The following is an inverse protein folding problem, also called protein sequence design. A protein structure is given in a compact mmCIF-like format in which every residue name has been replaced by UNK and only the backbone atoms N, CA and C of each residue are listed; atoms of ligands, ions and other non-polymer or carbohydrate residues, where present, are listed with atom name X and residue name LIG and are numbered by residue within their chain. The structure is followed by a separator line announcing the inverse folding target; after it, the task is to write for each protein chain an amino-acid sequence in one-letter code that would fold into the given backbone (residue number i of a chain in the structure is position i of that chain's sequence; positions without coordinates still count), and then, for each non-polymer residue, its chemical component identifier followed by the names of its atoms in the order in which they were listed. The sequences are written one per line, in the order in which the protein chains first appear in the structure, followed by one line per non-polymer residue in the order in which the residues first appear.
data_IF_156127070476
#
_entry.id   IF_156127070476
#
_cell.length_a   1.000
_cell.length_b   1.000
_cell.length_c   1.000
_cell.angle_alpha   90.00
_cell.angle_beta   90.00
_cell.angle_gamma   90.00
#
_symmetry.space_group_name_H-M   'P 1'
#
loop_
_entity.id
_entity.type
_entity.pdbx_description
1 polymer ?
2 polymer ?
3 polymer ?
4 non-polymer ?
5 non-polymer ?
6 non-polymer ?
7 water ?
#
# COMPACT_ATOMS: atom_id res chain seq x y z
N UNK A 1 -3.89 7.06 -16.26
CA UNK A 1 -2.65 7.12 -17.01
C UNK A 1 -2.13 5.72 -17.30
N UNK A 2 -1.76 5.46 -18.55
CA UNK A 2 -1.18 4.18 -18.91
C UNK A 2 0.22 4.06 -18.32
N UNK A 3 0.48 2.96 -17.61
CA UNK A 3 1.77 2.78 -16.97
C UNK A 3 2.02 1.29 -16.77
N UNK A 4 3.25 0.86 -17.09
CA UNK A 4 3.67 -0.49 -16.69
C UNK A 4 3.95 -0.55 -15.20
N UNK A 5 4.51 0.53 -14.65
CA UNK A 5 4.82 0.61 -13.23
C UNK A 5 4.64 2.05 -12.77
N UNK A 6 4.32 2.21 -11.49
CA UNK A 6 4.09 3.52 -10.87
C UNK A 6 5.00 3.64 -9.66
N UNK A 7 5.81 4.69 -9.64
CA UNK A 7 6.75 4.97 -8.55
C UNK A 7 6.40 6.33 -7.95
N UNK A 8 6.11 6.36 -6.66
CA UNK A 8 5.52 7.53 -6.04
C UNK A 8 6.19 7.87 -4.72
N UNK A 9 6.68 9.10 -4.60
CA UNK A 9 7.01 9.69 -3.31
C UNK A 9 5.75 10.27 -2.70
N UNK A 10 5.44 9.84 -1.48
CA UNK A 10 4.24 10.31 -0.78
C UNK A 10 4.64 10.82 0.58
N UNK A 11 4.14 12.00 0.94
CA UNK A 11 4.46 12.60 2.22
C UNK A 11 3.27 13.41 2.70
N UNK A 12 3.11 13.49 4.02
CA UNK A 12 2.06 14.32 4.58
C UNK A 12 2.51 14.89 5.91
N UNK A 13 1.85 15.98 6.31
CA UNK A 13 2.01 16.56 7.64
C UNK A 13 0.61 16.86 8.17
N UNK A 14 0.51 16.91 9.51
CA UNK A 14 -0.77 17.18 10.15
C UNK A 14 -0.51 17.66 11.58
N UNK A 15 -1.58 18.14 12.21
CA UNK A 15 -1.46 18.68 13.56
C UNK A 15 -1.19 17.58 14.59
N UNK A 16 -1.90 16.47 14.49
CA UNK A 16 -1.79 15.39 15.47
C UNK A 16 -0.80 14.33 15.02
N UNK A 17 -0.46 13.43 15.94
CA UNK A 17 0.53 12.41 15.66
C UNK A 17 -0.05 11.31 14.78
N UNK A 18 0.70 10.83 13.77
CA UNK A 18 2.05 11.30 13.43
C UNK A 18 2.04 12.63 12.68
N UNK A 19 2.89 13.56 13.11
CA UNK A 19 2.87 14.90 12.53
C UNK A 19 3.49 14.92 11.14
N UNK A 20 4.29 13.91 10.77
CA UNK A 20 4.91 13.90 9.47
C UNK A 20 5.25 12.49 9.03
N UNK A 21 5.25 12.29 7.72
CA UNK A 21 5.63 11.01 7.12
C UNK A 21 6.17 11.26 5.73
N UNK A 22 7.26 10.57 5.39
CA UNK A 22 7.87 10.68 4.07
C UNK A 22 8.29 9.29 3.62
N UNK A 23 7.73 8.82 2.51
CA UNK A 23 8.02 7.47 2.05
C UNK A 23 7.98 7.42 0.53
N UNK A 24 8.45 6.30 -0.01
CA UNK A 24 8.44 6.01 -1.43
C UNK A 24 7.83 4.64 -1.66
N UNK A 25 6.97 4.53 -2.65
CA UNK A 25 6.30 3.28 -2.96
C UNK A 25 6.49 2.94 -4.43
N UNK A 26 6.64 1.65 -4.71
CA UNK A 26 6.75 1.13 -6.07
C UNK A 26 5.63 0.13 -6.29
N UNK A 27 4.78 0.42 -7.27
CA UNK A 27 3.60 -0.41 -7.55
C UNK A 27 2.79 -0.67 -6.28
N UNK A 28 2.62 0.39 -5.48
CA UNK A 28 1.77 0.41 -4.30
C UNK A 28 2.37 -0.31 -3.11
N UNK A 29 3.67 -0.59 -3.08
CA UNK A 29 4.32 -1.18 -1.92
C UNK A 29 5.39 -0.23 -1.42
N UNK A 30 5.33 0.10 -0.13
CA UNK A 30 6.30 0.99 0.49
C UNK A 30 7.70 0.36 0.43
N UNK A 31 8.62 1.04 -0.27
CA UNK A 31 9.98 0.54 -0.42
C UNK A 31 10.93 1.11 0.63
N UNK A 32 10.78 2.38 0.96
CA UNK A 32 11.55 2.97 2.04
C UNK A 32 10.82 4.19 2.57
N UNK A 33 11.23 4.62 3.76
CA UNK A 33 10.75 5.87 4.34
C UNK A 33 11.89 6.53 5.10
N UNK A 34 11.72 7.81 5.40
CA UNK A 34 12.68 8.58 6.17
C UNK A 34 12.13 8.71 7.58
N UNK A 35 12.79 8.06 8.54
CA UNK A 35 12.43 8.23 9.95
C UNK A 35 12.77 9.65 10.37
N UNK A 36 11.74 10.48 10.58
CA UNK A 36 11.96 11.90 10.79
C UNK A 36 12.66 12.18 12.11
N UNK A 37 12.47 11.33 13.11
CA UNK A 37 13.15 11.52 14.40
C UNK A 37 14.60 11.05 14.33
N UNK A 38 14.83 9.82 13.85
CA UNK A 38 16.19 9.31 13.71
C UNK A 38 16.93 10.00 12.56
N UNK A 39 16.20 10.66 11.65
CA UNK A 39 16.80 11.35 10.50
C UNK A 39 17.59 10.39 9.62
N UNK A 40 17.06 9.18 9.40
CA UNK A 40 17.73 8.21 8.55
C UNK A 40 16.70 7.44 7.71
N UNK A 41 17.20 6.85 6.64
CA UNK A 41 16.37 6.09 5.72
C UNK A 41 16.18 4.66 6.22
N UNK A 42 14.94 4.19 6.21
CA UNK A 42 14.60 2.83 6.62
C UNK A 42 14.05 2.09 5.41
N UNK A 43 14.69 0.98 5.06
CA UNK A 43 14.31 0.19 3.90
C UNK A 43 13.41 -0.96 4.32
N UNK A 44 12.38 -1.24 3.51
CA UNK A 44 11.39 -2.23 3.91
C UNK A 44 11.97 -3.64 3.87
N UNK A 45 12.73 -3.95 2.83
CA UNK A 45 13.39 -5.24 2.69
C UNK A 45 14.90 -5.04 2.77
N UNK A 46 15.58 -5.99 3.41
CA UNK A 46 17.03 -5.86 3.59
C UNK A 46 17.77 -5.83 2.26
N UNK A 47 17.26 -6.56 1.25
CA UNK A 47 17.90 -6.52 -0.06
C UNK A 47 17.89 -5.12 -0.65
N UNK A 48 16.84 -4.35 -0.39
CA UNK A 48 16.81 -2.96 -0.85
C UNK A 48 17.89 -2.13 -0.18
N UNK A 49 18.08 -2.32 1.13
CA UNK A 49 19.11 -1.59 1.84
C UNK A 49 20.52 -1.93 1.37
N UNK A 50 20.72 -3.15 0.88
CA UNK A 50 22.02 -3.54 0.37
C UNK A 50 22.25 -3.06 -1.06
N UNK A 51 21.18 -2.76 -1.81
CA UNK A 51 21.30 -2.32 -3.19
C UNK A 51 21.22 -0.82 -3.37
N UNK A 52 20.53 -0.13 -2.47
CA UNK A 52 20.17 1.27 -2.66
C UNK A 52 20.61 2.10 -1.46
N UNK A 53 20.63 3.42 -1.68
CA UNK A 53 20.77 4.39 -0.60
C UNK A 53 19.91 5.59 -0.95
N UNK A 54 19.47 6.32 0.08
CA UNK A 54 18.70 7.53 -0.10
C UNK A 54 19.09 8.53 0.96
N UNK A 55 19.35 9.77 0.54
CA UNK A 55 19.74 10.82 1.46
C UNK A 55 18.53 11.24 2.30
N UNK A 56 18.56 10.92 3.59
CA UNK A 56 17.45 11.25 4.48
C UNK A 56 17.17 12.75 4.52
N UNK A 57 18.17 13.58 4.21
CA UNK A 57 17.97 15.03 4.24
C UNK A 57 16.92 15.47 3.23
N UNK A 58 16.82 14.78 2.09
CA UNK A 58 15.81 15.12 1.11
C UNK A 58 14.40 14.97 1.63
N UNK A 59 14.19 13.98 2.52
CA UNK A 59 12.87 13.81 3.10
C UNK A 59 12.56 14.85 4.17
N UNK A 60 13.57 15.20 4.98
CA UNK A 60 13.38 16.24 5.97
C UNK A 60 13.12 17.59 5.31
N UNK A 61 13.81 17.85 4.19
CA UNK A 61 13.64 19.13 3.50
C UNK A 61 12.24 19.26 2.92
N UNK A 62 11.70 18.17 2.37
CA UNK A 62 10.35 18.25 1.82
C UNK A 62 9.30 18.33 2.91
N UNK A 63 9.54 17.70 4.06
CA UNK A 63 8.60 17.77 5.17
C UNK A 63 8.50 19.21 5.67
N UNK A 64 9.62 19.91 5.77
CA UNK A 64 9.58 21.32 6.15
C UNK A 64 8.80 22.15 5.14
N UNK A 65 9.00 21.88 3.84
CA UNK A 65 8.23 22.58 2.82
C UNK A 65 6.74 22.26 2.96
N UNK A 66 6.42 20.99 3.28
CA UNK A 66 5.01 20.63 3.50
C UNK A 66 4.43 21.35 4.71
N UNK A 67 5.23 21.53 5.76
CA UNK A 67 4.76 22.26 6.93
C UNK A 67 4.56 23.74 6.60
N UNK A 68 5.42 24.30 5.75
CA UNK A 68 5.24 25.67 5.29
C UNK A 68 3.91 25.83 4.55
N UNK A 69 3.65 24.95 3.59
CA UNK A 69 2.42 25.06 2.81
C UNK A 69 1.19 24.71 3.63
N UNK A 70 1.35 23.90 4.69
CA UNK A 70 0.21 23.61 5.56
C UNK A 70 -0.27 24.88 6.26
N UNK A 71 0.65 25.60 6.90
CA UNK A 71 0.29 26.86 7.56
C UNK A 71 -0.37 27.82 6.57
N UNK A 72 0.18 27.92 5.36
CA UNK A 72 -0.39 28.81 4.35
C UNK A 72 -1.80 28.38 3.95
N UNK A 73 -2.02 27.07 3.83
CA UNK A 73 -3.32 26.59 3.38
C UNK A 73 -4.35 26.59 4.51
N UNK A 74 -3.90 26.49 5.76
CA UNK A 74 -4.83 26.63 6.89
C UNK A 74 -5.47 28.01 6.87
N UNK A 75 -4.67 29.06 6.71
CA UNK A 75 -5.20 30.41 6.70
C UNK A 75 -6.03 30.67 5.45
N UNK A 76 -5.56 30.21 4.29
CA UNK A 76 -6.26 30.51 3.05
C UNK A 76 -7.59 29.78 2.97
N UNK A 77 -7.70 28.59 3.53
CA UNK A 77 -8.95 27.84 3.53
C UNK A 77 -9.93 28.29 4.60
N UNK A 78 -9.61 29.36 5.33
CA UNK A 78 -10.41 29.80 6.47
C UNK A 78 -10.54 28.70 7.52
N UNK A 79 -9.40 28.04 7.81
CA UNK A 79 -9.31 26.99 8.82
C UNK A 79 -10.31 25.87 8.53
N UNK A 80 -10.34 25.41 7.29
CA UNK A 80 -11.27 24.35 6.88
C UNK A 80 -10.70 23.01 7.32
N UNK A 81 -11.45 22.28 8.14
CA UNK A 81 -11.08 20.94 8.57
C UNK A 81 -12.03 19.93 7.92
N UNK A 82 -11.45 18.91 7.31
CA UNK A 82 -12.23 17.92 6.57
C UNK A 82 -12.98 16.99 7.51
N UNK A 83 -14.04 16.39 6.98
CA UNK A 83 -14.82 15.43 7.74
C UNK A 83 -13.99 14.17 8.00
N UNK A 84 -14.39 13.43 9.03
CA UNK A 84 -13.74 12.17 9.37
C UNK A 84 -14.29 11.06 8.48
N UNK A 85 -13.41 10.37 7.76
CA UNK A 85 -13.81 9.22 6.98
C UNK A 85 -13.52 7.96 7.79
N UNK A 86 -14.53 7.20 8.20
CA UNK A 86 -14.27 6.08 9.10
C UNK A 86 -13.58 4.95 8.38
N UNK A 87 -12.84 4.11 9.09
CA UNK A 87 -12.06 3.05 8.44
C UNK A 87 -12.83 1.77 8.23
N UNK A 88 -12.43 1.06 7.17
CA UNK A 88 -12.85 -0.32 6.93
C UNK A 88 -11.77 -1.25 7.47
N UNK A 89 -12.17 -2.28 8.20
CA UNK A 89 -11.25 -3.17 8.88
C UNK A 89 -11.48 -4.60 8.43
N UNK A 90 -10.41 -5.28 8.02
CA UNK A 90 -10.45 -6.69 7.64
C UNK A 90 -9.27 -7.40 8.29
N UNK A 91 -9.51 -8.60 8.80
CA UNK A 91 -8.49 -9.43 9.44
C UNK A 91 -8.42 -10.75 8.70
N UNK A 92 -7.19 -11.18 8.39
CA UNK A 92 -6.99 -12.41 7.62
C UNK A 92 -5.56 -12.90 7.86
N UNK A 93 -5.31 -14.19 7.75
CA UNK A 93 -3.96 -14.71 7.95
C UNK A 93 -3.10 -14.56 6.69
N UNK A 94 -1.79 -14.51 6.93
CA UNK A 94 -0.83 -14.47 5.82
C UNK A 94 -0.73 -15.83 5.14
N UNK A 95 -0.72 -16.90 5.92
CA UNK A 95 -0.54 -18.27 5.46
C UNK A 95 -1.83 -19.06 5.64
N UNK A 96 -1.98 -20.20 4.96
CA UNK A 96 -3.11 -21.08 5.26
C UNK A 96 -3.05 -21.53 6.71
N UNK A 97 -4.21 -21.58 7.35
CA UNK A 97 -4.30 -21.86 8.78
C UNK A 97 -4.11 -23.36 8.99
N UNK A 98 -3.02 -23.74 9.63
CA UNK A 98 -2.78 -25.10 10.09
C UNK A 98 -2.52 -25.06 11.58
N UNK A 99 -3.32 -25.80 12.35
CA UNK A 99 -3.21 -25.77 13.80
C UNK A 99 -1.83 -26.20 14.23
N UNK A 100 -1.17 -25.39 15.05
CA UNK A 100 0.17 -25.66 15.52
C UNK A 100 1.28 -25.07 14.66
N UNK A 101 0.98 -24.66 13.43
CA UNK A 101 2.00 -24.11 12.55
C UNK A 101 2.04 -22.59 12.68
N UNK A 102 3.21 -22.00 12.96
CA UNK A 102 3.30 -20.54 13.11
C UNK A 102 2.74 -19.82 11.89
N UNK A 103 2.09 -18.69 12.15
CA UNK A 103 1.41 -17.92 11.12
C UNK A 103 1.49 -16.44 11.50
N UNK A 104 0.93 -15.59 10.65
CA UNK A 104 0.88 -14.16 10.90
C UNK A 104 -0.52 -13.66 10.61
N UNK A 105 -1.20 -13.12 11.62
CA UNK A 105 -2.49 -12.49 11.43
C UNK A 105 -2.27 -11.06 10.93
N UNK A 106 -3.04 -10.68 9.90
CA UNK A 106 -2.94 -9.35 9.30
C UNK A 106 -4.24 -8.61 9.54
N UNK A 107 -4.13 -7.40 10.07
CA UNK A 107 -5.28 -6.50 10.19
C UNK A 107 -5.07 -5.35 9.22
N UNK A 108 -6.00 -5.19 8.28
CA UNK A 108 -5.92 -4.15 7.26
C UNK A 108 -7.00 -3.11 7.52
N UNK A 109 -6.58 -1.87 7.73
CA UNK A 109 -7.46 -0.75 8.03
C UNK A 109 -7.40 0.19 6.83
N UNK A 110 -8.56 0.52 6.26
CA UNK A 110 -8.59 1.10 4.92
C UNK A 110 -9.57 2.27 4.82
N UNK A 111 -9.29 3.16 3.87
CA UNK A 111 -10.21 4.21 3.43
C UNK A 111 -10.55 5.19 4.55
N UNK A 112 -9.58 5.50 5.39
CA UNK A 112 -9.84 6.39 6.52
C UNK A 112 -9.05 7.70 6.38
N UNK A 113 -9.55 8.71 7.10
CA UNK A 113 -8.98 10.04 7.12
C UNK A 113 -9.56 10.75 8.34
N UNK A 114 -8.78 11.52 9.10
CA UNK A 114 -7.34 11.79 8.94
C UNK A 114 -6.49 10.58 9.31
N UNK A 115 -5.18 10.64 9.02
CA UNK A 115 -4.28 9.53 9.43
C UNK A 115 -3.96 9.57 10.91
N UNK A 116 -5.00 9.40 11.73
CA UNK A 116 -4.89 9.32 13.18
C UNK A 116 -5.62 8.06 13.63
N UNK A 117 -4.91 7.17 14.31
CA UNK A 117 -5.43 5.82 14.49
C UNK A 117 -4.82 5.17 15.72
N UNK A 118 -5.65 4.46 16.47
CA UNK A 118 -5.21 3.49 17.48
C UNK A 118 -5.62 2.11 17.01
N UNK A 119 -4.69 1.16 17.05
CA UNK A 119 -4.96 -0.23 16.70
C UNK A 119 -4.37 -1.11 17.79
N UNK A 120 -5.13 -2.10 18.24
CA UNK A 120 -4.67 -3.01 19.27
C UNK A 120 -5.12 -4.43 18.92
N UNK A 121 -4.18 -5.37 18.97
CA UNK A 121 -4.52 -6.78 18.88
C UNK A 121 -4.98 -7.28 20.24
N UNK A 122 -6.07 -8.05 20.24
CA UNK A 122 -6.55 -8.73 21.44
C UNK A 122 -6.49 -10.23 21.21
N UNK A 123 -5.83 -10.94 22.12
CA UNK A 123 -5.80 -12.40 22.11
C UNK A 123 -6.60 -12.88 23.31
N UNK A 124 -7.75 -13.50 23.04
CA UNK A 124 -8.67 -13.93 24.08
C UNK A 124 -9.01 -12.77 25.02
N UNK A 125 -9.20 -11.60 24.42
CA UNK A 125 -9.54 -10.40 25.18
C UNK A 125 -8.36 -9.65 25.77
N UNK A 126 -7.14 -10.17 25.67
CA UNK A 126 -5.98 -9.54 26.29
C UNK A 126 -5.11 -8.86 25.25
N UNK A 127 -4.76 -7.60 25.44
CA UNK A 127 -3.97 -6.88 24.43
C UNK A 127 -2.59 -7.50 24.25
N UNK A 128 -2.15 -7.56 23.01
CA UNK A 128 -0.79 -7.96 22.65
C UNK A 128 -0.03 -6.69 22.30
N UNK A 129 0.91 -6.31 23.17
CA UNK A 129 1.58 -5.01 23.07
C UNK A 129 3.02 -5.11 22.61
N UNK A 130 3.55 -6.32 22.41
CA UNK A 130 4.96 -6.49 22.06
C UNK A 130 5.09 -7.52 20.95
N UNK A 131 6.12 -7.35 20.14
CA UNK A 131 6.33 -8.20 18.98
C UNK A 131 5.38 -7.97 17.83
N UNK A 132 4.67 -6.84 17.83
CA UNK A 132 3.68 -6.53 16.81
C UNK A 132 4.26 -5.51 15.84
N UNK A 133 4.17 -5.80 14.56
CA UNK A 133 4.66 -4.91 13.52
C UNK A 133 3.50 -4.15 12.88
N UNK A 134 3.84 -3.06 12.21
CA UNK A 134 2.84 -2.23 11.56
C UNK A 134 3.50 -1.46 10.44
N UNK A 135 2.70 -1.12 9.44
CA UNK A 135 3.16 -0.33 8.32
C UNK A 135 3.06 1.16 8.66
N UNK A 136 3.55 2.00 7.75
CA UNK A 136 3.26 3.43 7.83
C UNK A 136 1.79 3.67 7.57
N UNK A 137 1.38 4.94 7.70
CA UNK A 137 0.09 5.37 7.17
C UNK A 137 0.25 5.48 5.67
N UNK A 138 -0.28 4.49 4.94
CA UNK A 138 -0.02 4.37 3.51
C UNK A 138 -1.00 5.21 2.70
N UNK A 139 -0.51 5.91 1.69
CA UNK A 139 -1.38 6.78 0.90
C UNK A 139 -2.27 6.00 -0.04
N UNK A 140 -3.42 6.61 -0.35
CA UNK A 140 -4.30 6.13 -1.40
C UNK A 140 -4.43 7.20 -2.46
N UNK A 141 -4.85 6.78 -3.65
CA UNK A 141 -5.01 7.73 -4.75
C UNK A 141 -6.18 8.68 -4.54
N UNK A 142 -7.11 8.36 -3.65
CA UNK A 142 -8.17 9.28 -3.26
C UNK A 142 -7.79 10.07 -2.00
N UNK A 143 -6.53 10.01 -1.59
CA UNK A 143 -5.93 10.83 -0.54
C UNK A 143 -6.42 10.48 0.85
N UNK A 144 -7.21 9.42 1.01
CA UNK A 144 -7.39 8.80 2.30
C UNK A 144 -6.23 7.83 2.52
N UNK A 145 -6.28 7.02 3.58
CA UNK A 145 -5.14 6.22 3.96
C UNK A 145 -5.56 4.78 4.21
N UNK A 146 -4.57 3.89 4.22
CA UNK A 146 -4.75 2.54 4.73
C UNK A 146 -3.49 2.14 5.51
N UNK A 147 -3.59 1.02 6.21
CA UNK A 147 -2.55 0.63 7.16
C UNK A 147 -2.66 -0.86 7.47
N UNK A 148 -1.51 -1.48 7.72
CA UNK A 148 -1.42 -2.89 8.06
C UNK A 148 -0.86 -3.05 9.47
N UNK A 149 -1.46 -3.94 10.25
CA UNK A 149 -0.89 -4.38 11.52
C UNK A 149 -0.70 -5.90 11.46
N UNK A 150 0.35 -6.37 12.13
CA UNK A 150 0.78 -7.75 12.02
C UNK A 150 0.95 -8.37 13.39
N UNK A 151 0.53 -9.63 13.52
CA UNK A 151 0.61 -10.37 14.77
C UNK A 151 1.06 -11.79 14.49
N UNK A 152 2.20 -12.17 15.04
CA UNK A 152 2.66 -13.55 14.97
C UNK A 152 1.87 -14.39 15.96
N UNK A 153 1.40 -15.55 15.52
CA UNK A 153 0.60 -16.41 16.39
C UNK A 153 0.67 -17.84 15.89
N UNK A 154 0.32 -18.76 16.79
CA UNK A 154 0.21 -20.18 16.50
C UNK A 154 -1.28 -20.53 16.55
N UNK A 155 -1.90 -20.91 15.43
CA UNK A 155 -3.33 -21.19 15.43
C UNK A 155 -3.68 -22.36 16.37
N UNK A 156 -4.77 -22.18 17.10
CA UNK A 156 -5.33 -23.24 17.92
C UNK A 156 -6.85 -23.09 17.92
N UNK A 157 -7.54 -24.19 18.19
CA UNK A 157 -8.98 -24.20 18.05
C UNK A 157 -9.67 -23.30 19.07
N UNK A 158 -9.12 -23.19 20.28
CA UNK A 158 -9.78 -22.48 21.36
C UNK A 158 -9.57 -20.98 21.33
N UNK A 159 -8.60 -20.49 20.57
CA UNK A 159 -8.20 -19.10 20.68
C UNK A 159 -9.09 -18.19 19.84
N UNK A 160 -9.18 -16.93 20.26
CA UNK A 160 -10.00 -15.92 19.62
C UNK A 160 -9.18 -14.64 19.56
N UNK A 161 -9.24 -13.96 18.41
CA UNK A 161 -8.47 -12.74 18.20
C UNK A 161 -9.39 -11.60 17.80
N UNK A 162 -8.95 -10.38 18.12
CA UNK A 162 -9.68 -9.18 17.75
C UNK A 162 -8.68 -8.11 17.34
N UNK A 163 -9.00 -7.41 16.26
CA UNK A 163 -8.30 -6.18 15.88
C UNK A 163 -9.20 -5.03 16.31
N UNK A 164 -8.78 -4.31 17.36
CA UNK A 164 -9.54 -3.20 17.91
C UNK A 164 -9.01 -1.89 17.35
N UNK A 165 -9.88 -1.16 16.65
CA UNK A 165 -9.49 0.03 15.91
C UNK A 165 -10.25 1.23 16.45
N UNK A 166 -9.52 2.32 16.73
CA UNK A 166 -10.10 3.57 17.19
C UNK A 166 -9.82 4.66 16.17
N UNK A 167 -10.86 5.43 15.83
CA UNK A 167 -10.73 6.51 14.87
C UNK A 167 -11.79 7.56 15.19
N UNK A 168 -11.51 8.80 14.81
CA UNK A 168 -12.42 9.90 15.13
C UNK A 168 -13.76 9.76 14.41
N UNK A 169 -13.76 9.12 13.24
CA UNK A 169 -14.99 8.89 12.51
C UNK A 169 -15.85 7.76 13.01
N UNK A 170 -15.45 7.10 14.11
CA UNK A 170 -16.19 6.00 14.69
C UNK A 170 -16.81 6.42 16.01
N UNK A 171 -18.08 6.09 16.20
CA UNK A 171 -18.74 6.40 17.46
C UNK A 171 -18.13 5.63 18.62
N UNK A 172 -17.78 4.38 18.39
CA UNK A 172 -17.19 3.51 19.40
C UNK A 172 -16.04 2.75 18.77
N UNK A 173 -15.17 2.15 19.59
CA UNK A 173 -14.09 1.32 19.02
C UNK A 173 -14.66 0.20 18.16
N UNK A 174 -13.98 -0.06 17.05
CA UNK A 174 -14.38 -1.10 16.10
C UNK A 174 -13.56 -2.35 16.35
N UNK A 175 -14.24 -3.49 16.51
CA UNK A 175 -13.61 -4.77 16.80
C UNK A 175 -13.91 -5.74 15.67
N UNK A 176 -12.88 -6.14 14.94
CA UNK A 176 -13.00 -7.16 13.90
C UNK A 176 -12.55 -8.49 14.48
N UNK A 177 -13.48 -9.45 14.53
CA UNK A 177 -13.26 -10.74 15.15
C UNK A 177 -12.60 -11.70 14.15
N UNK A 178 -11.79 -12.61 14.69
CA UNK A 178 -11.18 -13.66 13.87
C UNK A 178 -10.91 -14.88 14.72
N UNK A 179 -11.08 -16.05 14.11
CA UNK A 179 -10.68 -17.31 14.73
C UNK A 179 -10.25 -18.27 13.64
N UNK A 180 -9.67 -19.41 14.04
CA UNK A 180 -9.05 -20.32 13.09
C UNK A 180 -10.03 -20.82 12.05
N UNK A 181 -11.31 -20.93 12.39
CA UNK A 181 -12.33 -21.38 11.44
C UNK A 181 -13.00 -20.23 10.70
N UNK A 182 -12.64 -18.99 11.00
CA UNK A 182 -13.21 -17.85 10.27
C UNK A 182 -12.84 -17.93 8.80
N UNK A 183 -13.86 -17.81 7.94
CA UNK A 183 -13.64 -17.81 6.50
C UNK A 183 -13.54 -16.41 5.93
N UNK B 2 -16.56 17.14 19.12
CA UNK B 2 -15.81 16.09 19.79
C UNK B 2 -14.52 15.78 19.04
N UNK B 3 -14.51 16.08 17.74
CA UNK B 3 -13.33 15.84 16.92
C UNK B 3 -12.31 16.95 17.18
N UNK B 4 -11.09 16.63 17.61
CA UNK B 4 -10.09 17.67 17.84
C UNK B 4 -9.72 18.40 16.56
N UNK B 5 -9.19 19.61 16.73
CA UNK B 5 -8.70 20.40 15.61
C UNK B 5 -7.55 19.67 14.93
N UNK B 6 -7.68 19.46 13.61
CA UNK B 6 -6.64 18.78 12.86
C UNK B 6 -6.69 19.23 11.41
N UNK B 7 -5.54 19.63 10.87
CA UNK B 7 -5.39 19.99 9.47
C UNK B 7 -4.29 19.12 8.86
N UNK B 8 -4.48 18.71 7.62
CA UNK B 8 -3.60 17.76 6.96
C UNK B 8 -3.15 18.33 5.62
N UNK B 9 -1.86 18.19 5.33
CA UNK B 9 -1.30 18.60 4.04
C UNK B 9 -0.51 17.44 3.48
N UNK B 10 -0.77 17.10 2.21
CA UNK B 10 -0.15 15.96 1.56
C UNK B 10 0.56 16.40 0.28
N UNK B 11 1.62 15.69 -0.06
CA UNK B 11 2.33 15.91 -1.31
C UNK B 11 2.63 14.60 -2.00
N UNK B 12 2.50 14.59 -3.32
CA UNK B 12 2.75 13.41 -4.13
C UNK B 12 3.67 13.75 -5.29
N UNK B 13 4.61 12.84 -5.56
CA UNK B 13 5.47 12.91 -6.75
C UNK B 13 5.41 11.55 -7.42
N UNK B 14 4.73 11.46 -8.56
CA UNK B 14 4.44 10.19 -9.20
C UNK B 14 5.12 10.13 -10.56
N UNK B 15 5.85 9.05 -10.82
CA UNK B 15 6.44 8.77 -12.11
C UNK B 15 5.77 7.55 -12.71
N UNK B 16 5.27 7.69 -13.95
CA UNK B 16 4.59 6.63 -14.67
C UNK B 16 5.50 6.16 -15.80
N UNK B 17 6.00 4.94 -15.68
CA UNK B 17 6.87 4.36 -16.71
C UNK B 17 6.03 3.55 -17.70
N UNK B 18 6.24 3.79 -18.98
CA UNK B 18 5.54 3.05 -20.02
C UNK B 18 6.31 3.17 -21.33
N UNK B 19 6.66 2.03 -21.92
CA UNK B 19 7.16 1.98 -23.30
C UNK B 19 8.43 2.78 -23.48
N UNK B 20 9.27 2.83 -22.45
CA UNK B 20 10.50 3.60 -22.48
C UNK B 20 10.37 5.07 -22.11
N UNK B 21 9.15 5.53 -21.82
CA UNK B 21 8.90 6.94 -21.50
C UNK B 21 8.60 7.10 -20.03
N UNK B 22 8.69 8.35 -19.56
CA UNK B 22 8.37 8.70 -18.18
C UNK B 22 7.43 9.90 -18.19
N UNK B 23 6.33 9.79 -17.45
CA UNK B 23 5.41 10.90 -17.24
C UNK B 23 5.38 11.22 -15.75
N UNK B 24 5.64 12.49 -15.42
CA UNK B 24 5.76 12.94 -14.04
C UNK B 24 4.52 13.74 -13.65
N UNK B 25 4.02 13.47 -12.43
CA UNK B 25 2.89 14.20 -11.87
C UNK B 25 3.22 14.60 -10.44
N UNK B 26 3.07 15.88 -10.14
CA UNK B 26 3.30 16.41 -8.80
C UNK B 26 1.99 17.00 -8.29
N UNK B 27 1.53 16.53 -7.15
CA UNK B 27 0.23 16.92 -6.60
C UNK B 27 0.39 17.58 -5.25
N UNK B 28 -0.35 18.66 -5.04
CA UNK B 28 -0.38 19.38 -3.77
C UNK B 28 -1.80 19.29 -3.22
N UNK B 29 -1.93 18.80 -2.00
CA UNK B 29 -3.22 18.41 -1.44
C UNK B 29 -3.37 19.04 -0.07
N UNK B 30 -4.51 19.69 0.16
CA UNK B 30 -4.91 20.15 1.48
C UNK B 30 -6.02 19.23 1.97
N UNK B 31 -5.80 18.61 3.12
CA UNK B 31 -6.65 17.52 3.59
C UNK B 31 -6.78 16.45 2.51
N UNK B 32 -7.95 16.34 1.89
CA UNK B 32 -8.15 15.39 0.80
C UNK B 32 -8.36 16.08 -0.54
N UNK B 33 -8.12 17.38 -0.63
CA UNK B 33 -8.44 18.17 -1.82
C UNK B 33 -7.14 18.51 -2.55
N UNK B 34 -6.93 17.91 -3.71
CA UNK B 34 -5.82 18.32 -4.56
C UNK B 34 -6.13 19.69 -5.16
N UNK B 35 -5.28 20.68 -4.87
CA UNK B 35 -5.53 22.04 -5.33
C UNK B 35 -4.57 22.52 -6.41
N UNK B 36 -3.35 21.98 -6.46
CA UNK B 36 -2.39 22.33 -7.49
C UNK B 36 -1.73 21.07 -8.03
N UNK B 37 -1.31 21.13 -9.28
CA UNK B 37 -0.75 19.95 -9.93
C UNK B 37 0.19 20.36 -11.06
N UNK B 38 1.33 19.67 -11.15
CA UNK B 38 2.20 19.73 -12.31
C UNK B 38 2.11 18.40 -13.05
N UNK B 39 1.91 18.48 -14.37
CA UNK B 39 1.88 17.31 -15.23
C UNK B 39 2.89 17.53 -16.34
N UNK B 40 3.84 16.60 -16.48
CA UNK B 40 4.86 16.76 -17.52
C UNK B 40 4.27 16.72 -18.92
N UNK B 41 3.10 16.11 -19.11
CA UNK B 41 2.42 16.16 -20.39
C UNK B 41 1.86 17.53 -20.70
N UNK B 42 1.60 18.34 -19.68
CA UNK B 42 1.17 19.71 -19.87
C UNK B 42 2.36 20.66 -19.94
N UNK B 43 3.37 20.44 -19.09
CA UNK B 43 4.55 21.26 -19.07
C UNK B 43 4.51 22.43 -18.11
N UNK B 44 3.38 22.68 -17.48
CA UNK B 44 3.23 23.80 -16.56
C UNK B 44 2.31 23.38 -15.42
N UNK B 45 2.27 24.21 -14.39
CA UNK B 45 1.36 23.98 -13.27
C UNK B 45 -0.06 24.37 -13.66
N UNK B 46 -1.01 23.70 -13.02
CA UNK B 46 -2.43 23.99 -13.21
C UNK B 46 -3.12 23.98 -11.86
N UNK B 47 -4.08 24.87 -11.67
CA UNK B 47 -4.87 24.90 -10.45
C UNK B 47 -6.04 23.93 -10.59
N UNK B 48 -6.16 23.02 -9.63
CA UNK B 48 -7.27 22.08 -9.63
C UNK B 48 -8.50 22.64 -8.92
N UNK B 49 -8.29 23.45 -7.88
CA UNK B 49 -9.36 24.18 -7.21
C UNK B 49 -8.93 25.63 -7.06
N UNK B 50 -9.87 26.45 -6.59
CA UNK B 50 -9.58 27.87 -6.39
C UNK B 50 -8.48 28.09 -5.37
N UNK B 51 -8.26 27.13 -4.46
CA UNK B 51 -7.20 27.27 -3.46
C UNK B 51 -5.81 27.27 -4.08
N UNK B 52 -5.66 26.77 -5.30
CA UNK B 52 -4.37 26.66 -5.94
C UNK B 52 -4.05 27.72 -6.96
N UNK B 53 -4.98 28.62 -7.26
CA UNK B 53 -4.72 29.67 -8.24
C UNK B 53 -3.51 30.53 -7.88
N UNK B 54 -3.33 31.01 -6.64
CA UNK B 54 -2.11 31.79 -6.34
C UNK B 54 -0.83 31.00 -6.50
N UNK B 55 -0.86 29.69 -6.25
CA UNK B 55 0.35 28.87 -6.37
C UNK B 55 0.71 28.64 -7.83
N UNK B 56 -0.27 28.19 -8.62
CA UNK B 56 -0.02 27.90 -10.03
C UNK B 56 0.39 29.16 -10.78
N UNK B 57 -0.20 30.30 -10.44
CA UNK B 57 0.16 31.55 -11.09
C UNK B 57 1.60 31.95 -10.78
N UNK B 58 2.01 31.80 -9.51
CA UNK B 58 3.37 32.18 -9.14
C UNK B 58 4.39 31.18 -9.70
N UNK B 59 4.10 29.88 -9.58
CA UNK B 59 5.08 28.88 -10.00
C UNK B 59 5.30 28.91 -11.50
N UNK B 60 4.23 29.11 -12.28
CA UNK B 60 4.38 29.21 -13.71
C UNK B 60 5.14 30.47 -14.15
N UNK B 61 5.33 31.43 -13.25
CA UNK B 61 6.10 32.63 -13.53
C UNK B 61 7.58 32.46 -13.21
N UNK B 62 7.97 31.39 -12.52
CA UNK B 62 9.37 31.10 -12.22
C UNK B 62 9.84 30.06 -13.22
N UNK B 63 10.58 30.52 -14.24
CA UNK B 63 11.06 29.60 -15.27
C UNK B 63 12.06 28.59 -14.70
N UNK B 64 12.76 28.96 -13.62
CA UNK B 64 13.65 28.00 -12.98
C UNK B 64 12.86 26.85 -12.36
N UNK B 65 11.69 27.15 -11.78
CA UNK B 65 10.83 26.09 -11.25
C UNK B 65 10.30 25.23 -12.40
N UNK B 66 9.82 25.87 -13.46
CA UNK B 66 9.23 25.12 -14.57
C UNK B 66 10.26 24.23 -15.25
N UNK B 67 11.47 24.74 -15.48
CA UNK B 67 12.50 23.94 -16.14
C UNK B 67 12.94 22.77 -15.26
N UNK B 68 12.97 22.96 -13.94
CA UNK B 68 13.31 21.87 -13.04
C UNK B 68 12.27 20.75 -13.10
N UNK B 69 10.99 21.12 -13.12
CA UNK B 69 9.93 20.12 -13.16
C UNK B 69 9.83 19.45 -14.52
N UNK B 70 10.16 20.17 -15.59
CA UNK B 70 10.15 19.55 -16.92
C UNK B 70 11.27 18.54 -17.08
N UNK B 71 12.36 18.70 -16.33
CA UNK B 71 13.49 17.78 -16.39
C UNK B 71 13.33 16.58 -15.47
N UNK B 72 12.34 16.60 -14.56
CA UNK B 72 12.18 15.48 -13.63
C UNK B 72 11.99 14.15 -14.33
N UNK B 73 11.19 14.03 -15.39
CA UNK B 73 11.07 12.72 -16.06
C UNK B 73 12.39 12.12 -16.48
N UNK B 74 13.37 12.94 -16.87
CA UNK B 74 14.68 12.42 -17.25
C UNK B 74 15.64 12.35 -16.07
N UNK B 75 15.58 13.33 -15.17
CA UNK B 75 16.60 13.43 -14.13
C UNK B 75 16.30 12.53 -12.93
N UNK B 76 15.02 12.32 -12.59
CA UNK B 76 14.63 11.56 -11.42
C UNK B 76 13.84 10.31 -11.78
N UNK B 77 12.79 10.46 -12.59
CA UNK B 77 11.94 9.32 -12.92
C UNK B 77 12.72 8.24 -13.65
N UNK B 78 13.41 8.61 -14.73
CA UNK B 78 14.24 7.65 -15.46
C UNK B 78 15.35 7.12 -14.58
N UNK B 79 15.95 7.98 -13.76
CA UNK B 79 17.04 7.55 -12.88
C UNK B 79 16.56 6.51 -11.88
N UNK B 80 15.44 6.78 -11.20
CA UNK B 80 14.92 5.84 -10.22
C UNK B 80 14.46 4.55 -10.89
N UNK B 81 13.90 4.64 -12.09
CA UNK B 81 13.38 3.46 -12.76
C UNK B 81 14.50 2.51 -13.16
N UNK B 82 15.64 3.05 -13.59
CA UNK B 82 16.76 2.19 -13.96
C UNK B 82 17.29 1.42 -12.75
N UNK B 83 17.26 2.04 -11.57
CA UNK B 83 17.65 1.32 -10.37
C UNK B 83 16.64 0.26 -10.01
N UNK B 84 15.34 0.60 -10.05
CA UNK B 84 14.31 -0.37 -9.71
C UNK B 84 14.24 -1.50 -10.73
N UNK B 85 14.61 -1.23 -11.99
CA UNK B 85 14.64 -2.29 -13.00
C UNK B 85 15.64 -3.38 -12.62
N UNK B 86 16.79 -3.00 -12.07
CA UNK B 86 17.87 -3.94 -11.80
C UNK B 86 17.69 -4.69 -10.49
N UNK B 87 16.76 -4.28 -9.63
CA UNK B 87 16.60 -4.88 -8.31
C UNK B 87 15.13 -5.17 -8.05
N UNK B 88 14.32 -4.11 -7.95
CA UNK B 88 12.93 -4.26 -7.55
C UNK B 88 12.14 -5.10 -8.56
N UNK B 89 12.37 -4.87 -9.85
CA UNK B 89 11.69 -5.63 -10.89
C UNK B 89 12.25 -7.04 -11.07
N UNK B 90 13.38 -7.36 -10.45
CA UNK B 90 13.89 -8.72 -10.45
C UNK B 90 13.33 -9.55 -9.30
N UNK B 91 12.60 -8.94 -8.38
CA UNK B 91 12.04 -9.68 -7.25
C UNK B 91 11.06 -10.72 -7.74
N UNK B 92 11.34 -11.98 -7.39
CA UNK B 92 10.47 -13.10 -7.71
C UNK B 92 10.31 -13.93 -6.45
N UNK B 93 9.08 -14.03 -5.96
CA UNK B 93 8.74 -14.90 -4.84
C UNK B 93 7.69 -15.87 -5.34
N UNK B 94 8.00 -17.17 -5.28
CA UNK B 94 7.14 -18.17 -5.88
C UNK B 94 5.89 -18.38 -5.04
N UNK B 95 4.73 -18.56 -5.66
CA UNK B 95 3.51 -18.81 -4.90
C UNK B 95 3.54 -20.18 -4.23
N UNK B 96 3.01 -20.24 -3.01
CA UNK B 96 2.74 -21.48 -2.31
C UNK B 96 1.26 -21.80 -2.47
N UNK B 97 0.95 -23.05 -2.80
CA UNK B 97 -0.39 -23.46 -3.19
C UNK B 97 -0.90 -24.52 -2.21
N UNK B 98 -2.08 -24.26 -1.64
CA UNK B 98 -2.71 -25.16 -0.69
C UNK B 98 -4.16 -25.38 -1.11
N UNK B 99 -4.56 -26.64 -1.19
CA UNK B 99 -5.94 -27.01 -1.50
C UNK B 99 -6.53 -27.74 -0.31
N UNK B 100 -7.70 -27.29 0.14
CA UNK B 100 -8.37 -27.88 1.28
C UNK B 100 -9.86 -27.63 1.15
N UNK B 101 -10.70 -28.46 1.75
CA UNK B 101 -12.15 -28.22 1.71
C UNK B 101 -12.58 -27.24 2.79
N UNK B 102 -13.71 -26.59 2.53
CA UNK B 102 -14.24 -25.60 3.47
C UNK B 102 -15.11 -26.27 4.54
N UNK B 110 -22.35 -24.08 -0.38
CA UNK B 110 -22.44 -25.44 0.13
C UNK B 110 -21.04 -26.03 0.30
N UNK B 111 -20.67 -26.97 -0.57
CA UNK B 111 -19.35 -27.60 -0.49
C UNK B 111 -18.38 -26.87 -1.41
N UNK B 112 -17.32 -26.33 -0.82
CA UNK B 112 -16.38 -25.46 -1.51
C UNK B 112 -14.96 -26.01 -1.33
N UNK B 113 -14.24 -26.14 -2.44
CA UNK B 113 -12.82 -26.45 -2.45
C UNK B 113 -12.07 -25.14 -2.63
N UNK B 114 -11.08 -24.90 -1.76
CA UNK B 114 -10.38 -23.63 -1.71
C UNK B 114 -8.94 -23.84 -2.15
N UNK B 115 -8.52 -23.05 -3.14
CA UNK B 115 -7.12 -22.99 -3.55
C UNK B 115 -6.56 -21.69 -2.97
N UNK B 116 -5.81 -21.81 -1.87
CA UNK B 116 -5.16 -20.67 -1.23
C UNK B 116 -3.73 -20.57 -1.73
N UNK B 117 -3.47 -19.52 -2.50
CA UNK B 117 -2.16 -19.26 -3.10
C UNK B 117 -1.54 -18.08 -2.37
N UNK B 118 -0.34 -18.27 -1.82
CA UNK B 118 0.19 -17.31 -0.84
C UNK B 118 1.63 -16.92 -1.12
N UNK B 119 1.99 -15.75 -0.59
CA UNK B 119 3.36 -15.26 -0.47
C UNK B 119 4.08 -15.24 -1.82
N UNK B 120 3.46 -14.59 -2.79
CA UNK B 120 4.06 -14.48 -4.11
C UNK B 120 4.27 -13.01 -4.48
N UNK B 121 5.22 -12.79 -5.39
CA UNK B 121 5.52 -11.49 -5.96
C UNK B 121 6.23 -11.70 -7.28
N UNK B 122 5.83 -10.99 -8.35
CA UNK B 122 4.81 -9.95 -8.39
C UNK B 122 3.36 -10.44 -8.37
N UNK B 123 2.44 -9.50 -8.58
CA UNK B 123 1.03 -9.76 -8.32
C UNK B 123 0.33 -10.50 -9.45
N UNK B 124 0.78 -10.31 -10.69
CA UNK B 124 0.16 -10.98 -11.82
C UNK B 124 0.22 -12.49 -11.64
N UNK B 125 -0.93 -13.15 -11.71
CA UNK B 125 -1.03 -14.58 -11.45
C UNK B 125 -2.22 -15.13 -12.21
N UNK B 126 -2.09 -16.40 -12.63
CA UNK B 126 -3.17 -17.14 -13.24
C UNK B 126 -3.43 -18.38 -12.40
N UNK B 127 -4.68 -18.56 -11.97
CA UNK B 127 -5.10 -19.69 -11.16
C UNK B 127 -6.30 -20.32 -11.83
N UNK B 128 -6.19 -21.60 -12.20
CA UNK B 128 -7.24 -22.32 -12.88
C UNK B 128 -7.61 -23.59 -12.12
N UNK B 129 -8.88 -23.94 -12.18
CA UNK B 129 -9.41 -25.15 -11.56
C UNK B 129 -9.73 -26.17 -12.64
N UNK B 130 -9.34 -27.43 -12.40
CA UNK B 130 -9.60 -28.52 -13.32
C UNK B 130 -10.32 -29.63 -12.58
N UNK B 131 -11.33 -30.23 -13.23
CA UNK B 131 -12.03 -31.39 -12.70
C UNK B 131 -11.91 -32.51 -13.70
N UNK B 132 -11.25 -33.60 -13.30
CA UNK B 132 -10.99 -34.75 -14.16
C UNK B 132 -10.45 -34.32 -15.53
N UNK B 133 -9.51 -33.38 -15.50
CA UNK B 133 -8.83 -32.93 -16.68
C UNK B 133 -9.50 -31.80 -17.44
N UNK B 134 -10.72 -31.42 -17.08
CA UNK B 134 -11.45 -30.37 -17.77
C UNK B 134 -11.46 -29.10 -16.93
N UNK B 135 -11.11 -27.97 -17.55
CA UNK B 135 -11.09 -26.72 -16.82
C UNK B 135 -12.52 -26.31 -16.48
N UNK B 136 -12.70 -25.82 -15.26
CA UNK B 136 -14.00 -25.33 -14.80
C UNK B 136 -13.99 -23.81 -14.79
N UNK B 137 -15.13 -23.24 -15.13
CA UNK B 137 -15.32 -21.80 -15.02
C UNK B 137 -16.49 -21.44 -14.12
N UNK B 138 -17.55 -22.24 -14.15
CA UNK B 138 -18.70 -22.02 -13.27
C UNK B 138 -18.38 -22.51 -11.86
N UNK B 139 -18.99 -21.83 -10.87
CA UNK B 139 -18.70 -22.13 -9.49
C UNK B 139 -17.33 -21.74 -9.03
N UNK B 140 -16.54 -21.08 -9.87
CA UNK B 140 -15.23 -20.56 -9.50
C UNK B 140 -15.40 -19.13 -9.01
N UNK B 141 -15.01 -18.89 -7.77
CA UNK B 141 -15.11 -17.57 -7.14
C UNK B 141 -13.73 -17.23 -6.61
N UNK B 142 -13.09 -16.24 -7.22
CA UNK B 142 -11.77 -15.79 -6.79
C UNK B 142 -11.90 -14.51 -6.00
N UNK B 143 -11.17 -14.44 -4.88
CA UNK B 143 -10.95 -13.16 -4.26
C UNK B 143 -10.21 -12.25 -5.25
N UNK B 144 -10.20 -10.96 -4.96
CA UNK B 144 -9.25 -10.12 -5.65
C UNK B 144 -7.85 -10.47 -5.19
N UNK B 145 -6.85 -9.88 -5.82
CA UNK B 145 -5.49 -9.99 -5.33
C UNK B 145 -5.41 -9.31 -3.97
N UNK B 146 -4.95 -10.03 -2.95
CA UNK B 146 -4.85 -9.50 -1.61
C UNK B 146 -3.41 -9.10 -1.34
N UNK B 147 -3.20 -7.80 -1.10
CA UNK B 147 -1.90 -7.27 -0.76
C UNK B 147 -1.67 -7.44 0.74
N UNK B 148 -0.58 -8.12 1.10
CA UNK B 148 -0.26 -8.33 2.51
C UNK B 148 0.49 -7.17 3.15
N UNK B 149 1.00 -6.23 2.35
CA UNK B 149 1.75 -5.11 2.88
C UNK B 149 3.23 -5.35 3.11
N UNK B 150 3.71 -6.58 2.90
CA UNK B 150 5.10 -6.95 3.13
C UNK B 150 5.80 -7.33 1.83
N UNK B 151 5.37 -6.74 0.71
CA UNK B 151 5.87 -7.04 -0.63
C UNK B 151 5.55 -8.47 -1.05
N UNK B 152 4.48 -9.05 -0.50
CA UNK B 152 3.94 -10.31 -0.96
C UNK B 152 2.44 -10.15 -1.19
N UNK B 153 1.89 -11.01 -2.05
CA UNK B 153 0.46 -11.08 -2.32
C UNK B 153 -0.08 -12.45 -1.92
N UNK B 154 -1.41 -12.54 -1.84
CA UNK B 154 -2.09 -13.83 -1.75
C UNK B 154 -3.41 -13.72 -2.50
N UNK B 155 -3.99 -14.89 -2.80
CA UNK B 155 -5.25 -14.98 -3.53
C UNK B 155 -5.91 -16.28 -3.14
N UNK B 156 -7.25 -16.25 -3.02
CA UNK B 156 -8.04 -17.42 -2.71
C UNK B 156 -9.05 -17.63 -3.85
N UNK B 157 -9.01 -18.81 -4.45
CA UNK B 157 -9.87 -19.14 -5.57
C UNK B 157 -10.68 -20.38 -5.17
N UNK B 158 -12.00 -20.18 -5.00
CA UNK B 158 -12.89 -21.20 -4.50
C UNK B 158 -13.63 -21.87 -5.65
N UNK B 159 -13.88 -23.17 -5.52
CA UNK B 159 -14.62 -23.95 -6.50
C UNK B 159 -15.76 -24.67 -5.81
N UNK B 160 -16.98 -24.36 -6.21
CA UNK B 160 -18.13 -25.15 -5.77
C UNK B 160 -18.10 -26.50 -6.47
N UNK B 161 -18.23 -27.57 -5.69
CA UNK B 161 -18.01 -28.92 -6.19
C UNK B 161 -19.07 -29.87 -5.65
N UNK B 162 -19.42 -30.85 -6.48
CA UNK B 162 -20.22 -32.01 -6.05
C UNK B 162 -19.29 -33.22 -6.11
N UNK B 163 -18.69 -33.62 -4.99
CA UNK B 163 -17.63 -34.64 -5.04
C UNK B 163 -18.21 -36.05 -5.12
N UNK B 164 -17.94 -36.72 -6.23
CA UNK B 164 -18.14 -38.15 -6.35
C UNK B 164 -16.86 -38.89 -5.99
N UNK B 165 -16.98 -40.19 -5.78
CA UNK B 165 -15.80 -41.00 -5.50
C UNK B 165 -14.96 -41.15 -6.77
N UNK B 166 -13.67 -40.81 -6.67
CA UNK B 166 -12.78 -40.92 -7.79
C UNK B 166 -12.63 -39.65 -8.62
N UNK B 167 -13.17 -38.53 -8.18
CA UNK B 167 -13.01 -37.27 -8.89
C UNK B 167 -11.67 -36.63 -8.54
N UNK B 168 -10.98 -36.12 -9.56
CA UNK B 168 -9.64 -35.56 -9.42
C UNK B 168 -9.72 -34.06 -9.69
N UNK B 169 -9.60 -33.25 -8.64
CA UNK B 169 -9.57 -31.81 -8.75
C UNK B 169 -8.12 -31.32 -8.76
N UNK B 170 -7.79 -30.43 -9.68
CA UNK B 170 -6.45 -29.87 -9.79
C UNK B 170 -6.56 -28.35 -9.80
N UNK B 171 -5.80 -27.70 -8.93
CA UNK B 171 -5.60 -26.25 -8.97
C UNK B 171 -4.26 -25.97 -9.64
N UNK B 172 -4.28 -25.20 -10.72
CA UNK B 172 -3.09 -24.89 -11.50
C UNK B 172 -2.75 -23.42 -11.38
N UNK B 173 -1.48 -23.12 -11.11
CA UNK B 173 -1.02 -21.75 -10.87
C UNK B 173 0.11 -21.45 -11.82
N UNK B 174 0.01 -20.31 -12.53
CA UNK B 174 1.07 -19.82 -13.39
C UNK B 174 1.51 -18.44 -12.91
N UNK B 175 2.82 -18.21 -12.96
CA UNK B 175 3.44 -17.04 -12.37
C UNK B 175 4.84 -16.89 -12.96
N UNK B 176 5.28 -15.64 -13.14
CA UNK B 176 6.57 -15.40 -13.78
C UNK B 176 7.73 -15.99 -12.99
N UNK B 177 7.55 -16.26 -11.70
CA UNK B 177 8.57 -16.89 -10.89
C UNK B 177 8.67 -18.39 -11.14
N UNK B 178 7.80 -18.95 -11.97
CA UNK B 178 7.74 -20.38 -12.20
C UNK B 178 8.13 -20.69 -13.64
N UNK B 179 9.01 -21.68 -13.82
CA UNK B 179 9.38 -22.12 -15.16
C UNK B 179 8.28 -22.99 -15.77
N UNK B 180 7.51 -23.69 -14.95
CA UNK B 180 6.39 -24.50 -15.39
C UNK B 180 5.26 -24.35 -14.39
N UNK B 181 4.00 -24.51 -14.84
CA UNK B 181 2.88 -24.32 -13.92
C UNK B 181 2.94 -25.25 -12.73
N UNK B 182 2.45 -24.75 -11.59
CA UNK B 182 2.36 -25.53 -10.36
C UNK B 182 0.95 -26.08 -10.24
N UNK B 183 0.83 -27.39 -10.00
CA UNK B 183 -0.45 -28.06 -9.88
C UNK B 183 -0.53 -28.76 -8.53
N UNK B 184 -1.66 -28.58 -7.85
CA UNK B 184 -1.95 -29.27 -6.60
C UNK B 184 -3.22 -30.09 -6.81
N UNK B 185 -3.16 -31.37 -6.47
CA UNK B 185 -4.22 -32.32 -6.73
C UNK B 185 -4.96 -32.63 -5.43
N UNK B 186 -6.29 -32.70 -5.51
CA UNK B 186 -7.15 -33.07 -4.39
C UNK B 186 -8.12 -34.13 -4.89
N UNK B 187 -7.93 -35.37 -4.42
CA UNK B 187 -8.77 -36.49 -4.83
C UNK B 187 -9.96 -36.60 -3.89
N UNK B 188 -11.15 -36.65 -4.47
CA UNK B 188 -12.37 -36.51 -3.68
C UNK B 188 -12.61 -37.73 -2.80
N UNK B 189 -13.06 -37.48 -1.57
CA UNK B 189 -13.41 -38.51 -0.61
C UNK B 189 -14.89 -38.41 -0.29
N UNK B 190 -15.61 -39.50 -0.50
CA UNK B 190 -17.05 -39.52 -0.22
C UNK B 190 -17.88 -39.83 -1.45
N UNK C 2 10.84 31.65 3.28
CA UNK C 2 10.07 32.88 3.05
C UNK C 2 9.04 32.88 1.87
N UNK C 3 8.52 31.75 1.42
CA UNK C 3 7.53 31.75 0.35
C UNK C 3 6.25 31.07 0.83
N UNK C 4 5.10 31.67 0.50
CA UNK C 4 3.82 31.11 0.90
C UNK C 4 3.62 29.74 0.26
N UNK C 5 3.76 29.67 -1.06
CA UNK C 5 3.50 28.46 -1.83
C UNK C 5 4.84 27.94 -2.35
N UNK C 6 5.48 27.08 -1.56
CA UNK C 6 6.78 26.51 -1.92
C UNK C 6 6.59 25.17 -2.61
N UNK C 7 7.44 24.90 -3.61
CA UNK C 7 7.38 23.63 -4.34
C UNK C 7 8.27 22.62 -3.65
N UNK C 8 7.79 21.38 -3.56
CA UNK C 8 8.64 20.30 -3.10
C UNK C 8 9.65 19.96 -4.19
N UNK C 9 10.77 19.38 -3.78
CA UNK C 9 11.86 19.07 -4.68
C UNK C 9 12.02 17.56 -4.83
N UNK C 10 12.22 17.12 -6.06
CA UNK C 10 12.29 15.70 -6.37
C UNK C 10 13.75 15.24 -6.36
N UNK C 11 14.06 14.29 -5.48
CA UNK C 11 15.37 13.68 -5.43
C UNK C 11 15.22 12.17 -5.57
N UNK C 12 16.23 11.54 -6.17
CA UNK C 12 16.19 10.12 -6.43
C UNK C 12 17.02 9.32 -5.44
N UNK C 13 16.79 8.01 -5.45
CA UNK C 13 17.65 7.10 -4.73
C UNK C 13 18.90 6.82 -5.57
N UNK C 14 19.88 6.17 -4.94
CA UNK C 14 21.16 5.92 -5.60
C UNK C 14 21.59 4.48 -5.31
N UNK C 15 22.56 4.02 -6.09
CA UNK C 15 23.20 2.74 -5.81
C UNK C 15 23.88 2.79 -4.46
N UNK C 16 23.85 1.67 -3.75
CA UNK C 16 24.42 1.64 -2.41
C UNK C 16 25.93 1.88 -2.46
N UNK C 17 26.46 2.45 -1.39
CA UNK C 17 27.87 2.84 -1.32
C UNK C 17 28.83 1.66 -1.42
#
# INVERSE_FOLDING_TARGET
IKADHVSTYAAFVQTHRPTGEFMFEFDEDEQFYVDLDKKETVWHLEEFGRAFSFEAQGGLANIAILNNNLNTLIQRSNHTQAANDPPEVTVFPKEPVELGQPNTLICHIDRFFPPVLNVTWLCNGEPVTEGVAESLFLPRTDYSFHKFHYLTFVPSAEDVYDCRVEHWGLDQPLLKHWEATSG
RATPENYVYQGRQECYAFNGTQRFLERYIYNREEYARFDSDVGEFRAVTELGRPAAEYWNSQKDILEEKRAVPDRVCRHNYELDEAVTLQRRVQPKVNVSPSKKGPLQHHNLLVCHVTDFYPGSIQVRWFLNGQEETAGVVSTNLIRNGDWTFQILVMLEMTPQQGDVYICQVEHTSLDSPVTVEWKATGG
LPVADAVIHASGKQMWQ
#
